data_IF_291846595462
#
_entry.id   IF_291846595462
#
_cell.length_a   1.000
_cell.length_b   1.000
_cell.length_c   1.000
_cell.angle_alpha   90.00
_cell.angle_beta   90.00
_cell.angle_gamma   90.00
#
_symmetry.space_group_name_H-M   'P 1'
#
loop_
_entity.id
_entity.type
_entity.pdbx_description
1 polymer ?
#
# COMPACT_ATOMS: atom_id res chain seq x y z
N UNK A 1 7.90 8.64 -44.64
CA UNK A 1 7.31 8.52 -43.46
C UNK A 1 7.35 6.44 -43.02
N UNK A 2 6.64 5.68 -43.88
CA UNK A 2 6.46 4.08 -43.63
C UNK A 2 8.04 3.66 -43.95
N UNK A 3 8.35 4.42 -45.23
CA UNK A 3 10.25 3.94 -45.20
C UNK A 3 11.03 4.19 -44.81
N UNK A 4 10.60 5.35 -43.86
CA UNK A 4 11.74 5.75 -42.70
C UNK A 4 12.15 4.51 -41.66
N UNK A 5 10.57 4.41 -41.07
CA UNK A 5 10.08 3.40 -40.15
C UNK A 5 11.03 1.90 -40.25
N UNK A 6 10.62 1.47 -41.78
CA UNK A 6 11.42 0.52 -42.02
C UNK A 6 13.22 0.07 -42.15
N UNK A 7 13.66 1.29 -42.58
CA UNK A 7 14.77 1.52 -42.65
C UNK A 7 15.63 1.80 -41.28
N UNK A 8 14.89 2.63 -40.51
CA UNK A 8 15.83 2.60 -38.83
C UNK A 8 15.38 1.16 -38.54
N UNK A 9 14.48 0.10 -38.35
CA UNK A 9 14.01 -1.37 -38.32
C UNK A 9 15.31 -2.40 -38.71
N UNK A 10 15.32 -2.07 -40.04
CA UNK A 10 16.69 -2.63 -40.45
C UNK A 10 17.73 -1.97 -40.01
N UNK A 11 18.05 -0.57 -39.66
CA UNK A 11 19.50 -0.82 -39.31
C UNK A 11 19.43 -0.90 -37.79
N UNK A 12 18.38 -1.15 -36.95
CA UNK A 12 18.63 -1.40 -35.26
C UNK A 12 18.72 -3.14 -35.19
N UNK A 13 18.54 -3.66 -36.69
CA UNK A 13 18.53 -5.34 -36.83
C UNK A 13 19.94 -5.38 -37.41
N UNK A 14 20.77 -4.62 -38.04
CA UNK A 14 22.25 -4.61 -38.29
C UNK A 14 22.94 -4.50 -37.47
N UNK A 15 22.83 -3.40 -35.88
CA UNK A 15 23.88 -3.67 -35.16
C UNK A 15 22.72 -4.19 -33.78
N UNK A 16 23.14 -5.40 -33.53
CA UNK A 16 22.39 -5.58 -32.77
C UNK A 16 22.46 -5.60 -30.89
N UNK A 17 24.32 -5.30 -30.85
CA UNK A 17 24.76 -5.02 -29.54
C UNK A 17 24.19 -3.91 -28.83
N UNK A 18 24.22 -2.83 -30.17
CA UNK A 18 24.03 -1.24 -29.63
C UNK A 18 22.20 -1.56 -29.35
N UNK A 19 21.57 -1.82 -30.20
CA UNK A 19 20.09 -2.55 -30.10
C UNK A 19 19.45 -3.32 -28.26
N UNK A 20 20.43 -3.77 -28.35
CA UNK A 20 20.43 -4.91 -26.74
C UNK A 20 20.39 -3.53 -25.75
N UNK A 21 21.69 -2.67 -26.33
CA UNK A 21 21.52 -1.85 -24.78
C UNK A 21 20.82 -0.74 -24.66
N UNK A 22 20.13 0.01 -25.08
CA UNK A 22 18.78 0.58 -25.71
C UNK A 22 17.75 0.31 -25.45
N UNK A 23 17.94 -0.99 -25.70
CA UNK A 23 16.59 -1.89 -25.16
C UNK A 23 16.69 -1.91 -23.65
N UNK A 24 17.74 -2.43 -23.09
CA UNK A 24 18.03 -2.41 -21.69
C UNK A 24 17.70 -1.18 -20.95
N UNK A 25 18.10 -0.29 -21.79
CA UNK A 25 18.43 1.16 -20.50
C UNK A 25 16.81 1.63 -20.75
N UNK A 26 15.88 1.65 -21.55
CA UNK A 26 14.30 2.11 -21.96
C UNK A 26 13.90 1.06 -20.77
N UNK A 27 14.08 -0.43 -20.92
CA UNK A 27 13.21 -0.95 -20.26
C UNK A 27 13.25 -0.81 -18.38
N UNK A 28 14.95 -0.84 -18.17
CA UNK A 28 15.24 -0.18 -16.74
C UNK A 28 14.61 1.30 -16.35
N UNK A 29 14.71 2.06 -17.65
CA UNK A 29 14.24 3.30 -16.62
C UNK A 29 12.32 3.21 -16.79
N UNK A 30 12.03 2.59 -17.37
CA UNK A 30 10.22 2.27 -17.64
C UNK A 30 10.14 1.10 -16.18
N UNK A 31 10.78 0.32 -16.55
CA UNK A 31 10.14 -0.53 -15.00
C UNK A 31 11.00 0.42 -14.17
N UNK A 32 11.84 0.73 -13.84
CA UNK A 32 12.08 1.38 -12.61
C UNK A 32 10.90 2.45 -11.81
N UNK A 33 10.69 3.24 -13.02
CA UNK A 33 9.70 4.03 -12.50
C UNK A 33 8.28 3.18 -12.10
N UNK A 34 7.48 2.53 -13.14
CA UNK A 34 6.90 1.58 -12.65
C UNK A 34 6.65 0.90 -11.68
N UNK A 35 7.83 0.00 -11.10
CA UNK A 35 8.01 -0.24 -9.67
C UNK A 35 7.68 0.43 -8.22
N UNK A 36 8.68 1.60 -8.69
CA UNK A 36 8.34 2.93 -7.64
C UNK A 36 6.78 3.33 -7.56
N UNK A 37 5.97 3.66 -8.89
CA UNK A 37 4.78 4.04 -8.90
C UNK A 37 3.91 2.42 -8.09
N UNK A 38 3.89 1.23 -8.40
CA UNK A 38 3.76 0.10 -8.28
C UNK A 38 3.53 0.15 -6.79
N UNK A 39 4.70 0.18 -6.09
CA UNK A 39 4.88 -0.01 -4.63
C UNK A 39 4.34 0.95 -3.95
N UNK A 40 4.70 2.72 -4.64
CA UNK A 40 3.74 3.00 -3.97
C UNK A 40 1.94 3.15 -4.04
N UNK A 41 1.55 2.67 -4.83
CA UNK A 41 0.18 2.51 -5.34
C UNK A 41 -0.14 1.05 -4.21
N UNK A 42 0.72 0.27 -4.28
CA UNK A 42 0.35 -1.19 -3.24
C UNK A 42 0.54 -0.53 -1.44
N UNK A 43 0.91 0.17 -1.16
CA UNK A 43 1.06 0.63 -0.04
C UNK A 43 0.50 1.86 1.11
N UNK A 44 0.52 2.91 -0.33
CA UNK A 44 -0.39 3.85 0.14
C UNK A 44 -1.81 4.00 -0.89
N UNK A 45 -1.76 3.62 -1.59
CA UNK A 45 -3.11 4.22 -2.71
C UNK A 45 -4.35 2.93 -2.19
N UNK A 46 -3.75 1.59 -2.10
CA UNK A 46 -4.56 0.53 -2.01
C UNK A 46 -5.02 0.63 -0.60
N UNK A 47 -6.02 0.87 0.06
CA UNK A 47 -6.25 1.09 1.44
C UNK A 47 -6.38 -0.14 1.64
N UNK A 48 -5.90 -0.69 3.00
CA UNK A 48 -6.15 -1.67 3.67
C UNK A 48 -7.32 -2.50 3.01
N UNK A 49 -7.59 -3.79 2.85
CA UNK A 49 -8.85 -4.41 1.89
C UNK A 49 -10.15 -4.52 3.01
N UNK A 50 -10.66 -3.28 3.56
CA UNK A 50 -11.41 -2.75 4.73
C UNK A 50 -12.56 -1.82 3.28
N UNK A 51 -13.80 -2.27 3.05
CA UNK A 51 -14.67 -1.22 2.45
C UNK A 51 -15.15 -0.26 3.15
N UNK A 52 -15.01 0.74 2.45
CA UNK A 52 -14.84 1.98 2.94
C UNK A 52 -14.53 2.52 4.38
N UNK A 53 -12.93 2.95 3.83
CA UNK A 53 -11.61 3.25 5.09
C UNK A 53 -12.07 4.32 5.97
N UNK A 54 -13.20 5.42 5.50
CA UNK A 54 -13.57 6.84 5.48
C UNK A 54 -14.42 6.70 6.51
N UNK A 55 -15.17 5.43 7.03
CA UNK A 55 -16.15 5.51 8.09
C UNK A 55 -15.78 4.14 9.41
N UNK A 56 -14.27 3.82 9.29
CA UNK A 56 -13.38 3.31 10.07
C UNK A 56 -13.14 4.37 11.37
N UNK A 57 -13.36 3.89 12.17
CA UNK A 57 -13.24 4.77 13.44
C UNK A 57 -12.24 4.21 14.53
N UNK A 58 -11.05 4.84 15.04
CA UNK A 58 -9.93 3.82 16.17
C UNK A 58 -10.75 4.87 17.88
N UNK A 59 -11.40 3.64 18.75
CA UNK A 59 -11.75 4.05 19.45
C UNK A 59 -10.17 4.04 20.77
N UNK A 60 -10.03 4.93 21.59
CA UNK A 60 -9.31 5.38 22.33
C UNK A 60 -9.50 6.47 23.73
N UNK A 61 -9.01 5.83 24.52
CA UNK A 61 -9.24 6.14 26.02
C UNK A 61 -8.47 7.29 25.81
N UNK A 62 -8.87 8.45 27.18
CA UNK A 62 -8.31 9.59 27.64
C UNK A 62 -8.74 9.76 28.95
N UNK A 63 -7.36 9.72 30.06
CA UNK A 63 -7.45 9.66 31.06
C UNK A 63 -6.64 11.31 32.11
N UNK A 64 -7.45 12.00 31.92
CA UNK A 64 -7.40 13.05 31.82
C UNK A 64 -6.73 13.22 33.57
N UNK A 65 -7.08 12.65 34.63
CA UNK A 65 -6.45 12.67 35.87
C UNK A 65 -5.23 12.20 35.62
N UNK A 66 -4.72 11.24 34.79
CA UNK A 66 -3.22 10.66 34.59
C UNK A 66 -2.37 11.31 33.31
N UNK A 67 -2.76 12.18 33.03
CA UNK A 67 -1.96 12.84 31.51
C UNK A 67 -2.40 12.21 30.31
N UNK A 68 -2.85 10.80 30.55
CA UNK A 68 -2.77 9.97 29.67
C UNK A 68 -3.55 9.58 28.21
N UNK A 69 -2.61 9.76 27.63
CA UNK A 69 -3.34 9.96 25.88
C UNK A 69 -3.49 8.81 25.32
N UNK A 70 -4.68 8.85 24.38
CA UNK A 70 -4.51 7.17 23.45
C UNK A 70 -4.06 5.86 24.41
N UNK A 71 -4.99 5.42 25.20
CA UNK A 71 -5.03 4.54 25.97
C UNK A 71 -6.15 3.44 25.34
N UNK A 72 -5.87 2.36 25.02
CA UNK A 72 -6.86 1.08 24.71
C UNK A 72 -7.67 1.01 25.88
N UNK A 73 -8.95 0.86 25.09
CA UNK A 73 -10.20 0.52 25.95
C UNK A 73 -10.26 -0.77 25.97
N UNK A 74 -10.26 -0.79 28.13
CA UNK A 74 -10.15 -1.66 28.66
C UNK A 74 -11.78 -2.91 27.83
N UNK A 75 -11.23 -4.60 28.44
CA UNK A 75 -12.18 -5.41 28.06
C UNK A 75 -13.55 -5.43 28.71
N UNK A 76 -13.64 -4.62 29.80
CA UNK A 76 -15.57 -4.84 30.58
C UNK A 76 -15.58 -3.44 29.41
N UNK A 77 -14.97 -2.20 28.98
CA UNK A 77 -15.74 -1.24 28.79
C UNK A 77 -16.47 -1.85 27.05
N UNK A 78 -14.89 -2.35 26.36
CA UNK A 78 -15.10 -2.80 25.39
C UNK A 78 -17.00 -3.47 24.79
N UNK A 79 -16.88 -4.69 25.81
CA UNK A 79 -18.13 -5.25 26.31
C UNK A 79 -19.24 -4.44 26.05
N UNK A 80 -19.59 -3.17 27.13
CA UNK A 80 -20.61 -2.49 27.69
C UNK A 80 -20.44 -1.46 26.12
N UNK A 81 -19.48 -1.24 25.39
CA UNK A 81 -19.93 -0.12 23.82
C UNK A 81 -20.22 -1.41 23.08
N UNK A 82 -20.37 -2.63 23.10
CA UNK A 82 -20.63 -3.47 21.93
C UNK A 82 -22.09 -3.82 22.44
N UNK A 83 -22.36 -3.87 23.46
CA UNK A 83 -23.95 -3.90 23.70
C UNK A 83 -24.86 -2.56 23.56
N UNK A 84 -24.29 -1.75 24.07
CA UNK A 84 -25.39 0.06 24.53
C UNK A 84 -24.84 0.88 22.75
N UNK A 85 -23.76 0.59 22.20
CA UNK A 85 -23.37 1.34 20.92
C UNK A 85 -24.30 1.06 20.06
N UNK A 86 -24.98 1.90 19.57
CA UNK A 86 -26.05 2.08 17.92
C UNK A 86 -25.85 2.52 16.81
N UNK A 87 -24.32 3.30 17.15
CA UNK A 87 -24.07 4.26 15.82
C UNK A 87 -23.07 3.41 14.69
N UNK A 88 -22.33 2.68 15.71
CA UNK A 88 -21.08 1.51 14.66
C UNK A 88 -21.72 0.52 14.61
N UNK A 89 -21.50 -0.44 13.06
CA UNK A 89 -22.32 -1.07 12.55
C UNK A 89 -21.12 -2.57 13.40
N UNK A 90 -19.98 -2.57 13.30
CA UNK A 90 -19.35 -3.61 13.75
C UNK A 90 -18.00 -3.08 14.47
N UNK A 91 -17.58 -3.45 15.53
CA UNK A 91 -16.63 -3.95 16.29
C UNK A 91 -15.42 -4.68 16.66
N UNK A 92 -14.48 -4.08 16.75
CA UNK A 92 -13.55 -5.31 16.76
C UNK A 92 -12.33 -4.97 17.78
N UNK A 93 -11.56 -5.74 17.90
CA UNK A 93 -10.29 -5.46 18.88
C UNK A 93 -8.80 -5.86 18.48
N UNK A 94 -7.93 -5.29 18.38
CA UNK A 94 -7.01 -5.30 17.66
C UNK A 94 -5.92 -4.93 19.16
N UNK A 95 -4.40 -6.05 18.55
CA UNK A 95 -3.43 -5.81 19.99
C UNK A 95 -2.22 -5.66 18.38
N UNK A 96 -1.60 -4.30 18.69
CA UNK A 96 -0.41 -4.40 18.03
C UNK A 96 0.43 -5.88 18.38
N UNK A 97 1.11 -6.20 17.01
CA UNK A 97 1.85 -7.40 17.37
C UNK A 97 2.50 -7.29 16.34
N UNK A 98 4.45 -7.21 16.54
CA UNK A 98 5.64 -7.36 15.42
C UNK A 98 5.31 -8.81 15.06
N UNK A 99 5.26 -8.64 13.77
CA UNK A 99 5.71 -10.54 13.54
C UNK A 99 7.00 -10.40 12.67
N UNK A 100 8.25 -11.51 13.29
CA UNK A 100 9.24 -11.39 12.23
C UNK A 100 8.89 -12.52 11.50
N UNK A 101 8.65 -12.13 10.14
CA UNK A 101 8.55 -13.00 8.82
C UNK A 101 10.19 -13.58 8.47
N UNK A 102 10.25 -14.22 9.29
CA UNK A 102 11.77 -14.91 8.67
C UNK A 102 11.05 -16.23 8.00
N UNK A 103 11.27 -15.56 6.30
CA UNK A 103 10.74 -16.65 5.24
C UNK A 103 11.80 -18.08 5.43
N UNK A 104 11.23 -19.01 5.17
CA UNK A 104 12.13 -20.34 4.74
C UNK A 104 13.09 -20.01 3.50
#
# INVERSE_FOLDING_TARGET
>A
MLNDLRFAFRLLLKNPAFTAVAVIAIALGIGANTAVLSLVNALLIRPLPYHDPARMVLMLEHFRAQHLDAIPVSAPEFVDYQTNCRTLEKMAVFQPGTFNFAGG
#
